data_IF_364892379589
#
_entry.id   IF_364892379589
#
_cell.length_a   1.000
_cell.length_b   1.000
_cell.length_c   1.000
_cell.angle_alpha   90.00
_cell.angle_beta   90.00
_cell.angle_gamma   90.00
#
_symmetry.space_group_name_H-M   'P 1'
#
loop_
_entity.id
_entity.type
_entity.pdbx_description
1 polymer ?
#
# COMPACT_ATOMS: atom_id res chain seq x y z
N UNK A 1 21.99 -14.59 35.40
CA UNK A 1 22.08 -13.43 33.81
C UNK A 1 20.70 -12.58 34.02
N UNK A 2 20.85 -11.34 34.02
CA UNK A 2 20.27 -10.37 34.65
C UNK A 2 19.07 -10.47 33.19
N UNK A 3 17.84 -10.92 33.92
CA UNK A 3 16.70 -10.40 33.57
C UNK A 3 16.01 -9.45 32.15
N UNK A 4 16.67 -8.38 32.24
CA UNK A 4 16.88 -6.97 31.89
C UNK A 4 17.56 -7.02 30.61
N UNK A 5 18.24 -7.87 30.25
CA UNK A 5 19.24 -8.03 29.27
C UNK A 5 18.79 -8.78 28.15
N UNK A 6 18.03 -10.15 28.74
CA UNK A 6 16.92 -11.21 28.12
C UNK A 6 16.14 -10.13 27.59
N UNK A 7 15.38 -9.36 28.24
CA UNK A 7 14.09 -8.04 27.57
C UNK A 7 14.65 -7.43 26.79
N UNK A 8 16.43 -6.91 26.77
CA UNK A 8 16.34 -5.94 25.95
C UNK A 8 16.19 -6.26 24.42
N UNK A 9 17.22 -7.76 24.58
CA UNK A 9 17.33 -8.78 23.45
C UNK A 9 15.94 -8.73 22.76
N UNK A 10 15.04 -9.30 23.17
CA UNK A 10 13.53 -9.31 22.84
C UNK A 10 13.00 -8.49 21.86
N UNK A 11 13.04 -7.09 22.84
CA UNK A 11 12.46 -6.22 22.29
C UNK A 11 13.31 -5.70 21.02
N UNK A 12 14.73 -5.15 21.20
CA UNK A 12 15.58 -5.39 20.29
C UNK A 12 15.31 -6.41 18.55
N UNK A 13 15.34 -7.35 19.06
CA UNK A 13 14.70 -8.56 18.18
C UNK A 13 13.35 -7.91 17.63
N UNK A 14 12.73 -7.70 18.61
CA UNK A 14 10.86 -7.86 17.86
C UNK A 14 10.73 -5.75 17.35
N UNK A 15 11.68 -5.30 17.36
CA UNK A 15 11.55 -4.41 16.73
C UNK A 15 12.15 -3.79 15.46
N UNK A 16 13.35 -4.72 15.38
CA UNK A 16 13.82 -5.82 13.78
C UNK A 16 12.75 -6.39 13.01
N UNK A 17 12.39 -6.96 13.94
CA UNK A 17 11.35 -7.86 13.24
C UNK A 17 10.11 -6.81 12.26
N UNK A 18 9.37 -6.07 13.21
CA UNK A 18 8.12 -4.68 12.33
C UNK A 18 8.19 -4.25 11.32
N UNK A 19 9.68 -3.83 11.08
CA UNK A 19 9.60 -3.51 9.51
C UNK A 19 9.10 -4.34 8.80
N UNK A 20 9.92 -5.80 9.14
CA UNK A 20 9.35 -6.49 8.07
C UNK A 20 8.05 -7.06 7.76
N UNK A 21 7.34 -7.00 8.86
CA UNK A 21 6.37 -7.45 9.05
C UNK A 21 4.92 -6.92 8.38
N UNK A 22 5.49 -5.18 9.13
CA UNK A 22 4.61 -4.04 7.75
C UNK A 22 5.15 -3.81 6.33
N UNK A 23 6.29 -4.48 6.19
CA UNK A 23 6.54 -4.69 4.93
C UNK A 23 5.72 -5.76 4.18
N UNK A 24 5.38 -6.48 4.59
CA UNK A 24 5.07 -7.74 3.97
C UNK A 24 3.40 -7.87 4.08
N UNK A 25 2.44 -7.17 4.88
CA UNK A 25 1.17 -6.68 5.01
C UNK A 25 0.86 -6.31 3.95
N UNK A 26 1.79 -5.10 4.04
CA UNK A 26 1.37 -3.43 3.06
C UNK A 26 1.30 -4.05 1.73
N UNK A 27 2.31 -5.26 1.33
CA UNK A 27 2.81 -5.89 0.01
C UNK A 27 1.50 -6.46 -0.37
N UNK A 28 1.29 -7.21 0.98
CA UNK A 28 0.15 -8.25 0.45
C UNK A 28 -0.52 -7.58 0.06
N UNK A 29 -1.43 -6.48 0.98
CA UNK A 29 -2.39 -5.30 0.88
C UNK A 29 -3.33 -4.53 -0.69
N UNK A 30 -1.45 -4.40 -0.94
CA UNK A 30 -1.18 -3.81 -2.18
C UNK A 30 -1.56 -4.86 -3.20
N UNK A 31 -1.31 -6.19 -3.54
CA UNK A 31 -1.12 -6.95 -4.15
C UNK A 31 -2.65 -7.47 -3.86
N UNK A 32 -3.50 -7.43 -2.95
CA UNK A 32 -4.59 -8.24 -3.40
C UNK A 32 -5.66 -7.05 -3.98
N UNK A 33 -4.83 -5.82 -3.22
CA UNK A 33 -6.39 -4.66 -3.87
C UNK A 33 -5.81 -4.53 -5.63
N UNK A 34 -4.73 -5.25 -6.36
CA UNK A 34 -4.75 -5.05 -7.74
C UNK A 34 -4.70 -6.49 -8.16
N UNK A 35 -5.20 -7.54 -7.45
CA UNK A 35 -5.55 -8.64 -8.39
C UNK A 35 -6.84 -8.92 -8.40
N UNK A 36 -7.86 -7.67 -7.19
CA UNK A 36 -9.12 -7.84 -7.41
C UNK A 36 -10.08 -7.43 -8.73
N UNK A 37 -10.47 -8.60 -9.46
CA UNK A 37 -11.42 -8.22 -10.55
C UNK A 37 -11.78 -6.97 -10.76
N UNK A 38 -11.61 -5.71 -11.27
CA UNK A 38 -12.67 -4.65 -11.54
C UNK A 38 -11.21 -3.07 -10.93
N UNK A 39 -11.55 -2.16 -12.10
CA UNK A 39 -11.57 -1.20 -12.25
C UNK A 39 -11.41 -0.61 -11.07
N UNK A 40 -10.58 -0.02 -9.73
CA UNK A 40 -10.24 0.96 -9.22
C UNK A 40 -11.15 2.04 -8.91
N UNK A 41 -11.00 2.81 -10.55
CA UNK A 41 -11.64 3.71 -11.22
C UNK A 41 -13.49 3.55 -11.09
N UNK A 42 -13.41 2.08 -12.25
CA UNK A 42 -15.13 1.66 -11.54
C UNK A 42 -15.46 1.48 -10.79
N UNK A 43 -15.03 1.29 -9.31
CA UNK A 43 -15.22 1.77 -7.84
C UNK A 43 -15.69 2.99 -7.64
N UNK A 44 -14.92 3.94 -8.16
CA UNK A 44 -14.71 5.56 -7.58
C UNK A 44 -16.21 6.33 -8.69
N UNK A 45 -15.85 5.83 -9.87
CA UNK A 45 -16.52 6.84 -10.76
C UNK A 45 -17.86 5.99 -10.83
N UNK A 46 -18.35 4.69 -10.95
CA UNK A 46 -19.43 4.19 -11.02
C UNK A 46 -18.93 3.62 -12.82
N UNK A 47 -19.86 2.17 -12.95
CA UNK A 47 -19.64 1.51 -14.56
C UNK A 47 -20.20 2.92 -15.55
N UNK A 48 -21.24 4.29 -15.09
CA UNK A 48 -21.95 4.62 -15.74
C UNK A 48 -20.78 6.13 -16.39
N UNK A 49 -19.86 6.05 -15.71
CA UNK A 49 -18.96 7.15 -16.22
C UNK A 49 -18.84 7.12 -17.52
N UNK A 50 -18.38 7.68 -18.69
CA UNK A 50 -17.96 8.26 -20.02
C UNK A 50 -16.08 7.47 -19.62
N UNK A 51 -15.82 6.71 -20.68
CA UNK A 51 -14.82 5.77 -21.04
C UNK A 51 -13.76 6.98 -20.57
N UNK A 52 -13.31 8.35 -21.34
CA UNK A 52 -12.58 9.43 -21.54
C UNK A 52 -12.57 10.32 -20.05
N UNK A 53 -13.45 9.68 -19.13
CA UNK A 53 -13.13 10.64 -17.48
C UNK A 53 -12.57 9.50 -16.85
N UNK A 54 -12.82 7.66 -17.30
CA UNK A 54 -11.95 7.33 -16.15
C UNK A 54 -10.79 6.86 -16.76
N UNK A 55 -10.39 6.83 -17.95
CA UNK A 55 -8.71 7.34 -18.65
C UNK A 55 -7.96 8.52 -17.86
N UNK A 56 -8.78 9.74 -17.68
CA UNK A 56 -8.66 10.54 -17.39
C UNK A 56 -8.08 10.54 -15.62
N UNK A 57 -9.18 9.82 -15.03
CA UNK A 57 -8.78 9.59 -13.57
C UNK A 57 -8.16 8.50 -13.38
N UNK A 58 -7.65 7.50 -14.32
CA UNK A 58 -6.46 6.37 -14.16
C UNK A 58 -5.22 7.20 -14.19
N UNK A 59 -5.06 7.69 -14.88
CA UNK A 59 -3.43 8.88 -15.24
C UNK A 59 -3.30 9.71 -14.13
N UNK A 60 -4.74 10.53 -13.24
CA UNK A 60 -4.40 11.32 -12.21
C UNK A 60 -4.19 10.41 -11.05
N UNK A 61 -4.66 9.13 -10.92
CA UNK A 61 -4.40 8.46 -10.18
C UNK A 61 -3.04 7.59 -9.86
N UNK A 62 -2.07 7.49 -11.12
CA UNK A 62 -1.20 6.68 -11.41
C UNK A 62 -1.11 5.41 -11.95
N UNK A 63 -2.40 4.81 -12.23
CA UNK A 63 -2.97 3.36 -12.01
C UNK A 63 -2.32 3.30 -13.93
N UNK A 64 -2.15 4.25 -14.85
CA UNK A 64 -1.46 3.93 -16.01
C UNK A 64 -0.35 3.56 -16.13
N UNK A 65 0.45 3.70 -14.92
CA UNK A 65 1.99 3.50 -15.03
C UNK A 65 2.07 1.98 -14.25
N UNK A 66 3.64 1.45 -14.54
CA UNK A 66 3.94 0.05 -14.29
C UNK A 66 3.84 0.01 -12.98
N UNK A 67 3.19 -1.63 -12.69
CA UNK A 67 2.99 -2.59 -11.52
C UNK A 67 4.31 -1.80 -10.06
N UNK A 68 5.51 -1.63 -10.70
CA UNK A 68 6.48 -1.42 -9.92
C UNK A 68 6.80 -0.35 -9.26
N UNK A 69 6.24 0.85 -10.39
CA UNK A 69 6.42 2.65 -9.81
C UNK A 69 4.86 2.80 -8.58
N UNK A 70 4.22 2.21 -8.98
CA UNK A 70 2.79 2.71 -8.34
C UNK A 70 3.29 1.46 -7.03
N UNK A 71 4.07 0.55 -6.73
CA UNK A 71 4.37 0.29 -5.74
C UNK A 71 5.32 0.64 -4.81
N UNK A 72 6.23 1.87 -5.27
CA UNK A 72 7.15 2.38 -4.55
C UNK A 72 6.79 3.57 -4.37
N UNK A 73 5.88 4.35 -5.30
CA UNK A 73 4.89 5.26 -4.91
C UNK A 73 4.01 4.85 -2.97
N UNK A 74 3.51 4.31 -3.52
CA UNK A 74 2.54 3.30 -2.57
C UNK A 74 3.17 3.48 -1.15
N UNK A 75 4.44 2.80 -0.84
CA UNK A 75 5.25 2.51 -0.11
C UNK A 75 6.02 3.89 0.30
N UNK A 76 6.12 4.74 -0.52
CA UNK A 76 6.83 6.16 -0.47
C UNK A 76 5.37 6.94 0.75
N UNK A 77 4.22 6.93 -0.09
CA UNK A 77 3.30 7.65 1.32
C UNK A 77 2.99 6.95 2.13
N UNK A 78 3.30 5.61 2.74
CA UNK A 78 3.10 4.95 3.39
C UNK A 78 4.06 5.23 4.61
N UNK A 79 5.26 5.39 4.07
CA UNK A 79 6.76 5.93 5.10
C UNK A 79 6.40 7.71 5.36
N UNK A 80 5.70 8.30 4.43
CA UNK A 80 5.33 9.64 5.00
C UNK A 80 3.92 9.77 5.64
N UNK A 81 3.12 8.28 6.08
CA UNK A 81 1.62 8.13 7.39
C UNK A 81 0.86 8.57 6.38
N UNK A 82 0.85 9.05 4.85
CA UNK A 82 -0.21 9.14 4.12
C UNK A 82 -0.95 7.76 3.69
N UNK A 83 -2.03 7.47 3.94
CA UNK A 83 -3.31 6.76 3.41
C UNK A 83 -3.44 6.84 2.48
N UNK A 84 -3.63 7.76 1.91
CA UNK A 84 -4.55 8.59 0.58
C UNK A 84 -5.92 8.82 1.37
N UNK A 85 -6.67 9.68 0.46
CA UNK A 85 -8.05 10.12 0.41
C UNK A 85 -8.92 8.67 0.29
N UNK A 86 -9.83 9.10 1.57
CA UNK A 86 -11.19 7.65 1.61
C UNK A 86 -12.03 8.53 0.14
N UNK A 87 -12.81 7.63 -0.17
CA UNK A 87 -13.54 7.59 -1.70
C UNK A 87 -14.71 7.51 -1.10
#
# INVERSE_FOLDING_TARGET
>A
MSRSKALQYYLLTRLLLTPLMLWTITTLVFLLLRATPGDPVDAVLGNRAPDSVKDEYRERLGLAEPLWLQYIRYMGSLLHLDLGTSI
#
